data_IF_351049820881
#
_entry.id   IF_351049820881
#
_cell.length_a   1.000
_cell.length_b   1.000
_cell.length_c   1.000
_cell.angle_alpha   90.00
_cell.angle_beta   90.00
_cell.angle_gamma   90.00
#
_symmetry.space_group_name_H-M   'P 1'
#
loop_
_entity.id
_entity.type
_entity.pdbx_description
1 polymer ?
#
# COMPACT_ATOMS: atom_id res chain seq x y z
N UNK A 1 -3.36 11.03 -27.45
CA UNK A 1 -2.23 10.71 -26.25
C UNK A 1 -2.69 9.96 -25.33
N UNK A 2 -2.58 9.21 -25.31
CA UNK A 2 -2.45 7.73 -24.26
C UNK A 2 -1.76 8.61 -23.26
N UNK A 3 -2.80 8.69 -22.11
CA UNK A 3 -2.08 9.08 -20.58
C UNK A 3 -1.51 7.82 -19.95
N UNK A 4 0.16 7.27 -20.36
CA UNK A 4 0.59 6.34 -19.45
C UNK A 4 0.70 7.04 -17.83
N UNK A 5 -0.25 6.83 -16.99
CA UNK A 5 -0.54 6.81 -15.76
C UNK A 5 0.84 5.41 -15.62
N UNK A 6 2.15 6.07 -14.82
CA UNK A 6 3.13 5.85 -13.99
C UNK A 6 2.35 5.22 -12.87
N UNK A 7 1.82 3.88 -12.73
CA UNK A 7 0.93 3.44 -11.53
C UNK A 7 2.48 3.80 -10.42
N UNK A 8 2.37 4.60 -9.37
CA UNK A 8 3.39 4.61 -8.42
C UNK A 8 3.41 3.20 -7.29
N UNK A 9 3.31 1.86 -7.82
CA UNK A 9 2.93 0.73 -6.94
C UNK A 9 4.11 0.63 -5.99
N UNK A 10 5.18 0.84 -7.01
CA UNK A 10 6.72 0.06 -6.04
C UNK A 10 6.93 1.48 -4.76
N UNK A 11 6.86 2.52 -4.69
CA UNK A 11 6.62 3.58 -4.07
C UNK A 11 5.70 3.41 -2.92
N UNK A 12 4.76 3.27 -3.65
CA UNK A 12 3.72 2.94 -2.62
C UNK A 12 3.58 1.74 -1.61
N UNK A 13 4.01 0.67 -1.71
CA UNK A 13 4.42 -0.21 -1.20
C UNK A 13 5.70 0.18 0.13
N UNK A 14 6.66 1.16 -0.63
CA UNK A 14 7.75 1.14 0.71
C UNK A 14 7.45 2.12 1.71
N UNK A 15 6.19 2.93 1.18
CA UNK A 15 5.65 3.63 2.32
C UNK A 15 4.78 2.97 2.94
N UNK A 16 3.75 1.67 2.35
CA UNK A 16 3.14 1.04 2.96
C UNK A 16 3.91 0.07 4.22
N UNK A 17 5.20 -0.63 3.94
CA UNK A 17 5.85 -0.90 4.65
C UNK A 17 6.48 -0.04 6.39
N UNK A 18 6.78 1.21 5.66
CA UNK A 18 7.35 2.28 6.82
C UNK A 18 6.21 2.38 7.67
N UNK A 19 4.90 2.60 7.44
CA UNK A 19 3.64 2.83 8.41
C UNK A 19 3.96 1.61 8.65
N UNK A 20 3.62 -0.05 8.51
CA UNK A 20 3.65 -0.51 9.55
C UNK A 20 4.09 -0.96 10.28
N UNK A 21 5.86 -0.55 10.33
CA UNK A 21 7.20 -0.42 10.98
C UNK A 21 6.60 0.11 12.06
N UNK A 22 6.10 1.80 11.92
CA UNK A 22 6.07 2.39 12.43
C UNK A 22 4.63 2.28 14.00
N UNK A 23 4.20 1.58 13.53
CA UNK A 23 2.93 0.61 14.06
C UNK A 23 3.53 -0.59 14.82
N UNK A 24 4.71 -0.51 15.12
CA UNK A 24 5.24 -1.91 15.61
C UNK A 24 5.05 -3.17 15.08
N UNK A 25 4.21 -3.27 13.61
CA UNK A 25 3.54 -4.21 12.93
C UNK A 25 5.01 -4.40 11.83
N UNK A 26 5.29 -5.54 11.88
CA UNK A 26 6.70 -6.51 10.76
C UNK A 26 5.84 -6.70 9.99
N UNK A 27 6.58 -7.01 8.73
CA UNK A 27 6.38 -7.71 7.82
C UNK A 27 5.40 -9.05 7.76
N UNK A 28 3.93 -9.49 7.68
CA UNK A 28 3.37 -10.12 7.98
C UNK A 28 3.25 -11.31 6.57
N UNK A 29 4.06 -12.34 6.75
CA UNK A 29 4.55 -12.81 5.80
C UNK A 29 3.15 -13.34 5.47
N UNK A 30 2.54 -13.39 4.00
CA UNK A 30 1.14 -14.69 3.35
C UNK A 30 -0.01 -13.44 3.51
N UNK A 31 0.39 -12.05 3.17
CA UNK A 31 -0.74 -11.21 3.29
C UNK A 31 -1.14 -11.30 1.95
N UNK A 32 -2.44 -11.75 1.68
CA UNK A 32 -3.13 -11.81 0.18
C UNK A 32 -3.58 -9.98 -0.50
N UNK A 33 -3.44 -8.96 0.88
CA UNK A 33 -4.41 -8.04 0.59
C UNK A 33 -4.10 -6.94 1.85
N UNK A 34 -4.04 -5.59 1.41
CA UNK A 34 -3.94 -4.68 2.36
C UNK A 34 -5.06 -3.71 1.76
N UNK A 35 -5.70 -3.12 2.82
CA UNK A 35 -7.12 -2.28 2.83
C UNK A 35 -6.45 -0.83 3.17
N UNK A 36 -5.98 0.21 3.06
CA UNK A 36 -5.68 1.88 3.79
C UNK A 36 -7.06 2.45 3.30
N UNK A 37 -7.53 2.41 4.85
CA UNK A 37 -9.29 3.52 4.85
C UNK A 37 -8.25 4.95 5.22
N UNK A 38 -8.64 6.02 4.60
CA UNK A 38 -8.52 7.24 4.83
C UNK A 38 -9.83 7.45 5.64
N UNK A 39 -9.41 9.19 6.38
CA UNK A 39 -10.57 9.88 7.22
C UNK A 39 -11.55 10.44 6.07
N UNK A 40 -11.19 11.06 4.66
CA UNK A 40 -12.45 11.41 3.78
C UNK A 40 -12.91 9.87 3.11
N UNK A 41 -12.81 8.70 3.56
CA UNK A 41 -13.68 7.61 3.44
C UNK A 41 -13.21 7.09 1.37
N UNK A 42 -12.00 7.55 1.15
CA UNK A 42 -11.22 6.59 0.47
C UNK A 42 -10.36 5.75 0.47
N UNK A 43 -10.17 4.64 -0.13
CA UNK A 43 -10.01 3.44 0.24
C UNK A 43 -9.02 3.29 -0.95
N UNK A 44 -7.33 3.02 0.01
CA UNK A 44 -6.36 2.22 -1.16
C UNK A 44 -6.43 1.01 -0.85
N UNK A 45 -6.41 0.19 -1.77
CA UNK A 45 -5.49 -1.09 -2.23
C UNK A 45 -4.44 -1.97 -2.84
N UNK A 46 -4.40 -2.53 -1.75
CA UNK A 46 -2.85 -2.76 -1.78
C UNK A 46 -3.15 -4.60 -2.21
N UNK A 47 -2.61 -5.25 -3.22
CA UNK A 47 -3.03 -6.70 -3.61
C UNK A 47 -1.44 -7.24 -3.37
N UNK A 48 -1.22 -8.42 -2.57
CA UNK A 48 0.08 -8.94 -2.07
C UNK A 48 1.02 -8.25 -2.17
N UNK A 49 1.14 -7.27 -0.90
CA UNK A 49 2.06 -6.21 -1.02
C UNK A 49 3.22 -6.93 -0.62
N UNK A 50 4.02 -6.59 -1.09
CA UNK A 50 5.66 -7.16 -1.13
C UNK A 50 6.50 -6.33 0.22
#
# INVERSE_FOLDING_TARGET
KKKVVHKTATTDDKRLQTSLKKLAVNTIPGIEEVNMIKDDGNVIHFLNPK
#
